data_IF_590183493479
#
_entry.id   IF_590183493479
#
_cell.length_a   1.000
_cell.length_b   1.000
_cell.length_c   1.000
_cell.angle_alpha   90.00
_cell.angle_beta   90.00
_cell.angle_gamma   90.00
#
_symmetry.space_group_name_H-M   'P 1'
#
loop_
_entity.id
_entity.type
_entity.pdbx_description
1 polymer ?
#
# COMPACT_ATOMS: atom_id res chain seq x y z
N UNK A 1 10.98 -31.45 8.65
CA UNK A 1 11.57 -30.10 8.37
C UNK A 1 12.40 -30.47 7.42
N UNK A 2 12.61 -29.58 6.29
CA UNK A 2 13.12 -30.57 5.06
C UNK A 2 14.64 -29.11 5.64
N UNK A 3 15.59 -30.54 5.62
CA UNK A 3 16.75 -29.52 5.72
C UNK A 3 17.31 -28.55 4.09
N UNK A 4 18.01 -27.43 4.04
CA UNK A 4 18.35 -26.38 3.63
C UNK A 4 18.94 -27.01 2.22
N UNK A 5 20.11 -27.92 2.60
CA UNK A 5 20.24 -29.30 1.04
C UNK A 5 19.35 -29.66 0.31
N UNK A 6 18.32 -30.42 0.49
CA UNK A 6 17.33 -31.04 0.26
C UNK A 6 16.50 -29.48 -0.03
N UNK A 7 16.24 -29.04 0.25
CA UNK A 7 15.22 -27.54 -0.39
C UNK A 7 15.82 -27.37 -1.67
N UNK A 8 17.50 -26.92 -1.89
CA UNK A 8 17.74 -26.58 -3.17
C UNK A 8 17.93 -27.31 -4.03
N UNK A 9 17.89 -29.29 -3.59
CA UNK A 9 17.45 -30.05 -4.75
C UNK A 9 16.26 -29.98 -5.05
N UNK A 10 15.16 -29.84 -4.17
CA UNK A 10 14.10 -29.85 -4.69
C UNK A 10 13.40 -28.67 -5.43
N UNK A 11 14.03 -27.29 -5.40
CA UNK A 11 13.83 -26.29 -6.22
C UNK A 11 14.49 -26.45 -7.58
N UNK A 12 16.01 -27.02 -7.90
CA UNK A 12 16.81 -27.23 -9.21
C UNK A 12 15.63 -28.14 -9.76
N UNK A 13 14.81 -29.54 -9.16
CA UNK A 13 14.33 -30.35 -9.84
C UNK A 13 12.92 -29.94 -10.65
N UNK A 14 12.41 -29.03 -9.82
CA UNK A 14 11.05 -28.30 -9.89
C UNK A 14 11.87 -27.59 -11.30
N UNK A 15 12.52 -26.41 -10.96
CA UNK A 15 13.31 -25.36 -12.57
C UNK A 15 13.42 -26.74 -13.54
N UNK A 16 13.82 -27.78 -13.23
CA UNK A 16 14.02 -28.49 -14.67
C UNK A 16 12.71 -29.02 -14.88
N UNK A 17 12.10 -29.50 -14.13
CA UNK A 17 10.71 -29.84 -14.53
C UNK A 17 9.67 -28.80 -15.68
N UNK A 18 10.15 -27.63 -15.10
CA UNK A 18 9.30 -26.38 -15.35
C UNK A 18 9.67 -25.93 -16.95
N UNK A 19 11.22 -26.59 -17.43
CA UNK A 19 12.17 -25.84 -18.32
C UNK A 19 12.42 -24.46 -17.96
N UNK A 20 12.68 -24.10 -16.76
CA UNK A 20 13.03 -23.11 -16.28
C UNK A 20 14.21 -22.51 -15.81
N UNK A 21 15.46 -23.68 -15.37
CA UNK A 21 16.59 -23.78 -14.84
C UNK A 21 17.87 -22.81 -15.92
N UNK A 22 18.38 -22.11 -15.22
CA UNK A 22 19.52 -20.92 -15.64
C UNK A 22 20.62 -21.67 -16.01
N UNK A 23 21.50 -21.70 -17.06
CA UNK A 23 22.81 -22.02 -17.70
C UNK A 23 23.67 -22.74 -16.33
N UNK A 24 23.49 -21.75 -15.14
CA UNK A 24 24.55 -22.02 -13.81
C UNK A 24 24.15 -22.99 -13.34
N UNK A 25 22.75 -23.37 -13.12
CA UNK A 25 21.83 -24.51 -12.62
C UNK A 25 21.66 -25.53 -12.77
N UNK A 26 21.82 -25.67 -14.29
CA UNK A 26 22.16 -26.82 -15.20
C UNK A 26 23.43 -27.52 -14.65
N UNK A 27 24.34 -26.96 -14.54
CA UNK A 27 25.41 -27.55 -14.06
C UNK A 27 25.29 -28.04 -12.58
N UNK A 28 24.87 -27.51 -11.31
CA UNK A 28 24.14 -27.96 -10.61
C UNK A 28 23.61 -28.99 -10.60
N UNK A 29 22.99 -28.57 -11.27
CA UNK A 29 21.64 -30.25 -11.25
C UNK A 29 21.82 -31.40 -11.76
N UNK A 30 22.45 -31.35 -13.20
CA UNK A 30 23.58 -32.71 -13.53
C UNK A 30 24.42 -32.96 -12.14
N UNK A 31 25.51 -32.49 -11.68
CA UNK A 31 26.06 -33.05 -10.50
C UNK A 31 25.62 -33.29 -9.25
N UNK A 32 24.11 -33.05 -9.14
CA UNK A 32 23.25 -33.48 -8.09
C UNK A 32 22.72 -35.23 -8.69
N UNK A 33 22.39 -35.11 -9.83
CA UNK A 33 22.21 -35.96 -10.75
C UNK A 33 22.97 -37.16 -10.24
N UNK A 34 24.31 -36.86 -10.99
CA UNK A 34 25.43 -37.73 -10.98
C UNK A 34 25.74 -38.25 -9.51
N UNK A 35 25.44 -37.50 -8.25
CA UNK A 35 25.85 -37.99 -6.93
C UNK A 35 24.98 -38.49 -5.94
N UNK A 36 23.80 -39.05 -6.53
CA UNK A 36 22.96 -39.45 -5.92
C UNK A 36 22.27 -40.28 -6.89
N UNK A 37 21.79 -41.42 -7.42
CA UNK A 37 21.19 -42.37 -8.01
C UNK A 37 19.71 -42.40 -7.69
N UNK A 38 19.55 -41.95 -6.30
CA UNK A 38 17.91 -42.03 -5.64
C UNK A 38 17.35 -40.53 -6.53
N UNK A 39 17.98 -39.17 -6.12
CA UNK A 39 17.46 -38.46 -6.87
C UNK A 39 17.06 -38.18 -8.59
N UNK A 40 17.90 -39.44 -9.50
CA UNK A 40 17.47 -39.73 -10.53
C UNK A 40 16.65 -40.60 -10.61
N UNK A 41 16.44 -41.63 -9.98
CA UNK A 41 14.50 -42.45 -9.92
C UNK A 41 14.20 -41.99 -9.51
N UNK A 42 13.80 -40.35 -8.41
CA UNK A 42 12.68 -39.60 -8.40
C UNK A 42 12.45 -38.67 -9.49
N UNK A 43 13.47 -38.11 -10.23
CA UNK A 43 13.23 -37.10 -11.21
C UNK A 43 12.91 -38.08 -12.50
N UNK A 44 12.49 -38.98 -12.67
CA UNK A 44 12.45 -39.94 -13.33
C UNK A 44 10.87 -40.02 -13.56
N UNK A 45 10.33 -40.45 -12.21
CA UNK A 45 9.28 -40.81 -11.67
C UNK A 45 8.26 -39.62 -12.10
N UNK A 46 8.75 -38.25 -11.96
CA UNK A 46 8.20 -37.16 -12.01
C UNK A 46 8.05 -36.74 -13.39
N UNK A 47 8.66 -37.00 -13.90
CA UNK A 47 8.91 -36.51 -15.60
C UNK A 47 7.84 -37.61 -16.18
N UNK A 48 7.90 -38.77 -15.90
CA UNK A 48 6.60 -40.02 -15.98
C UNK A 48 5.44 -39.48 -15.83
N UNK A 49 4.94 -39.16 -14.45
CA UNK A 49 3.66 -38.28 -13.50
C UNK A 49 3.70 -37.59 -14.60
N UNK A 50 4.30 -36.12 -14.97
CA UNK A 50 4.22 -35.40 -15.88
C UNK A 50 3.61 -35.47 -17.39
N UNK A 51 4.03 -36.42 -18.07
CA UNK A 51 3.99 -37.39 -19.42
C UNK A 51 2.65 -37.50 -19.41
N UNK A 52 2.03 -38.17 -18.58
CA UNK A 52 0.77 -38.89 -17.77
C UNK A 52 -0.35 -37.81 -17.88
N UNK A 53 0.13 -36.72 -17.10
CA UNK A 53 -0.54 -35.43 -17.23
C UNK A 53 -0.95 -35.10 -18.40
N UNK A 54 0.02 -34.68 -19.10
CA UNK A 54 0.22 -33.79 -20.50
C UNK A 54 -0.69 -35.23 -21.43
N UNK A 55 -0.60 -35.74 -21.27
CA UNK A 55 -1.06 -37.08 -22.46
C UNK A 55 -2.98 -36.92 -22.09
N UNK A 56 -3.57 -36.34 -21.00
CA UNK A 56 -4.42 -36.36 -20.83
C UNK A 56 -5.53 -35.49 -22.35
N UNK A 57 -7.11 -36.31 -22.40
CA UNK A 57 -7.70 -35.59 -23.67
C UNK A 57 -7.67 -34.19 -23.52
N UNK A 58 -7.79 -33.21 -24.54
CA UNK A 58 -8.13 -31.89 -24.35
C UNK A 58 -9.56 -32.10 -24.24
N UNK A 59 -9.90 -31.48 -22.71
CA UNK A 59 -11.30 -30.88 -22.64
C UNK A 59 -12.29 -30.16 -23.20
N UNK A 60 -13.21 -30.57 -24.58
CA UNK A 60 -13.81 -29.46 -25.01
C UNK A 60 -15.04 -28.81 -24.15
N UNK A 61 -14.55 -27.77 -23.84
CA UNK A 61 -15.89 -26.90 -23.26
C UNK A 61 -17.77 -27.23 -23.37
N UNK A 62 -17.91 -27.21 -22.55
CA UNK A 62 -19.56 -28.10 -22.66
C UNK A 62 -20.39 -26.82 -23.32
N UNK A 63 -21.48 -26.82 -24.94
CA UNK A 63 -21.92 -25.60 -25.63
C UNK A 63 -22.65 -24.81 -24.52
N UNK A 64 -23.22 -24.99 -23.15
CA UNK A 64 -23.83 -24.12 -22.33
C UNK A 64 -22.45 -23.40 -22.00
N UNK A 65 -21.81 -23.48 -21.83
CA UNK A 65 -20.31 -22.69 -20.67
C UNK A 65 -20.51 -21.59 -20.74
N UNK A 66 -20.01 -20.77 -22.00
CA UNK A 66 -20.13 -19.33 -22.49
C UNK A 66 -21.64 -18.81 -21.35
N UNK A 67 -22.70 -19.50 -22.00
CA UNK A 67 -23.93 -18.64 -21.61
C UNK A 67 -24.22 -18.96 -19.99
N UNK A 68 -23.77 -19.99 -19.38
CA UNK A 68 -23.67 -19.85 -17.59
C UNK A 68 -22.75 -19.12 -17.34
N UNK A 69 -21.41 -18.38 -17.94
CA UNK A 69 -20.29 -17.40 -17.34
C UNK A 69 -21.18 -16.76 -17.45
N UNK A 70 -21.67 -16.05 -18.79
CA UNK A 70 -22.15 -14.68 -19.22
C UNK A 70 -23.22 -14.75 -18.12
N UNK A 71 -24.14 -15.22 -17.91
CA UNK A 71 -25.24 -15.22 -17.14
C UNK A 71 -24.81 -14.78 -15.43
N UNK A 72 -23.78 -15.77 -15.20
CA UNK A 72 -23.63 -15.37 -13.96
C UNK A 72 -22.70 -14.48 -13.82
N UNK A 73 -21.91 -13.67 -14.63
CA UNK A 73 -21.18 -12.17 -14.98
C UNK A 73 -22.09 -11.26 -14.94
N UNK A 74 -23.37 -11.05 -15.75
CA UNK A 74 -24.18 -10.31 -16.22
C UNK A 74 -25.17 -10.56 -14.17
N UNK A 75 -25.07 -11.05 -14.10
CA UNK A 75 -26.01 -11.25 -12.48
C UNK A 75 -24.80 -11.02 -11.46
N UNK A 76 -23.83 -10.91 -11.23
CA UNK A 76 -23.07 -10.39 -10.29
C UNK A 76 -22.96 -8.83 -10.52
N UNK A 77 -22.98 -8.52 -11.90
CA UNK A 77 -22.58 -6.87 -11.94
C UNK A 77 -24.30 -6.04 -12.16
N UNK A 78 -25.28 -6.61 -12.34
CA UNK A 78 -26.52 -6.12 -11.91
C UNK A 78 -26.80 -5.59 -10.52
N UNK A 79 -26.35 -6.62 -9.35
CA UNK A 79 -26.59 -7.08 -8.16
C UNK A 79 -25.40 -6.12 -7.54
N UNK A 80 -24.27 -5.61 -7.75
CA UNK A 80 -23.37 -5.09 -7.03
C UNK A 80 -24.07 -3.37 -7.13
N UNK A 81 -24.60 -3.13 -8.94
CA UNK A 81 -24.31 -1.64 -8.98
C UNK A 81 -25.57 -1.15 -8.48
N UNK A 82 -26.95 -1.83 -8.32
CA UNK A 82 -28.27 -1.34 -8.22
C UNK A 82 -28.39 -1.13 -6.13
N UNK A 83 -27.49 -2.10 -5.41
CA UNK A 83 -27.24 -2.21 -4.27
C UNK A 83 -26.73 -1.39 -3.23
N UNK A 84 -25.52 -0.66 -4.47
CA UNK A 84 -24.65 0.79 -3.88
C UNK A 84 -25.20 1.81 -4.30
N UNK A 85 -25.99 1.93 -5.36
CA UNK A 85 -26.77 3.12 -5.62
C UNK A 85 -28.05 3.16 -4.64
N UNK A 86 -28.47 2.44 -4.60
CA UNK A 86 -30.52 2.40 -3.80
C UNK A 86 -29.78 2.68 -2.47
N UNK A 87 -28.43 2.09 -1.84
CA UNK A 87 -28.02 2.05 -0.62
C UNK A 87 -27.57 3.80 0.07
N UNK A 88 -26.91 4.35 -1.27
CA UNK A 88 -25.99 5.56 -1.25
C UNK A 88 -26.61 6.64 -1.32
N UNK A 89 -27.96 6.67 -1.76
CA UNK A 89 -29.25 7.71 -2.07
C UNK A 89 -29.50 8.28 -0.89
N UNK A 90 -30.15 7.43 -0.17
CA UNK A 90 -30.56 7.48 1.54
C UNK A 90 -28.96 8.28 2.50
N UNK A 91 -28.24 7.58 1.97
CA UNK A 91 -27.45 7.64 2.76
C UNK A 91 -26.40 8.92 2.58
N UNK A 92 -26.61 9.48 1.41
CA UNK A 92 -26.49 11.16 1.03
C UNK A 92 -26.45 11.95 1.85
N UNK A 93 -28.25 12.04 1.64
CA UNK A 93 -29.11 12.86 2.51
C UNK A 93 -28.98 12.97 3.55
N UNK A 94 -28.98 11.36 4.48
CA UNK A 94 -28.21 11.48 5.94
C UNK A 94 -27.20 12.11 6.18
N UNK A 95 -25.97 11.84 5.37
CA UNK A 95 -24.94 12.86 5.48
C UNK A 95 -24.96 13.80 5.42
N UNK A 96 -25.93 14.63 4.59
CA UNK A 96 -25.79 16.17 4.22
C UNK A 96 -26.77 16.72 5.47
N UNK A 97 -27.84 15.90 5.86
CA UNK A 97 -28.88 16.39 7.46
C UNK A 97 -27.49 16.11 8.39
N UNK A 98 -26.50 15.48 8.57
CA UNK A 98 -25.92 15.49 10.20
C UNK A 98 -24.47 16.18 9.94
N UNK A 99 -24.08 16.75 8.55
CA UNK A 99 -23.05 18.14 8.77
C UNK A 99 -24.28 19.47 9.17
N UNK A 100 -25.07 19.21 8.18
CA UNK A 100 -26.11 20.53 8.82
C UNK A 100 -26.19 21.13 10.25
N UNK A 101 -26.51 19.73 10.55
CA UNK A 101 -26.69 19.86 12.03
C UNK A 101 -26.02 20.23 13.29
N UNK A 102 -24.44 19.54 12.64
CA UNK A 102 -23.02 19.63 13.57
C UNK A 102 -23.13 21.34 13.19
N UNK A 103 -23.27 22.04 12.11
CA UNK A 103 -22.74 23.25 11.91
C UNK A 103 -23.88 24.12 12.40
N UNK A 104 -25.16 23.78 12.67
CA UNK A 104 -26.15 24.63 13.33
C UNK A 104 -25.89 24.80 14.54
N UNK A 105 -25.37 23.62 15.07
CA UNK A 105 -25.24 23.11 16.77
C UNK A 105 -23.84 23.66 17.07
N UNK A 106 -22.41 23.79 16.24
CA UNK A 106 -21.56 24.66 16.62
C UNK A 106 -21.66 26.24 16.61
N UNK A 107 -22.68 26.48 15.65
CA UNK A 107 -22.88 28.10 15.09
C UNK A 107 -23.70 28.61 16.76
N UNK A 108 -24.69 27.80 17.47
CA UNK A 108 -25.26 28.17 18.56
C UNK A 108 -23.74 28.50 19.48
N UNK A 109 -23.33 27.04 19.38
CA UNK A 109 -22.24 26.92 20.64
C UNK A 109 -21.41 28.03 20.61
N UNK A 110 -20.85 28.67 19.54
CA UNK A 110 -20.29 29.67 19.04
C UNK A 110 -21.13 31.10 19.79
N UNK A 111 -22.23 31.27 19.07
CA UNK A 111 -22.80 32.60 19.78
C UNK A 111 -22.89 32.73 21.28
N UNK A 112 -22.93 31.48 22.47
CA UNK A 112 -23.04 31.65 23.32
C UNK A 112 -21.90 32.34 24.21
N UNK A 113 -20.59 31.41 23.35
CA UNK A 113 -19.29 31.75 23.84
C UNK A 113 -18.68 33.53 23.50
N UNK A 114 -18.86 33.90 22.19
CA UNK A 114 -18.71 35.20 21.44
C UNK A 114 -19.24 36.55 22.23
N UNK A 115 -19.67 37.31 23.11
CA UNK A 115 -19.78 38.33 23.71
C UNK A 115 -19.03 38.92 24.85
N UNK A 116 -18.25 37.95 25.17
CA UNK A 116 -17.37 38.40 26.34
C UNK A 116 -16.08 38.66 26.36
N UNK A 117 -15.47 37.78 25.32
CA UNK A 117 -13.95 37.68 25.31
C UNK A 117 -13.15 38.73 24.52
N UNK A 118 -14.07 39.60 23.59
CA UNK A 118 -13.85 40.51 22.45
C UNK A 118 -13.32 41.94 23.58
N UNK A 119 -14.31 42.67 24.40
CA UNK A 119 -14.02 43.74 24.96
C UNK A 119 -12.96 44.25 26.20
N UNK A 120 -12.44 42.60 26.57
CA UNK A 120 -11.29 43.33 27.86
C UNK A 120 -9.89 43.65 27.52
N UNK A 121 -9.91 43.11 25.45
CA UNK A 121 -8.79 43.15 24.69
C UNK A 121 -7.87 44.70 24.74
N UNK A 122 -9.11 45.55 24.16
CA UNK A 122 -8.94 46.89 23.92
C UNK A 122 -9.08 48.22 24.88
N UNK A 123 -8.92 47.73 26.33
CA UNK A 123 -8.81 48.70 27.30
C UNK A 123 -7.91 48.45 27.95
N UNK A 124 -6.29 48.14 27.43
CA UNK A 124 -5.95 48.10 28.07
C UNK A 124 -4.61 49.03 27.83
N UNK A 125 -4.30 50.01 27.37
CA UNK A 125 -3.22 51.27 27.59
C UNK A 125 -4.08 52.33 26.65
N UNK A 126 -4.02 53.53 26.99
CA UNK A 126 -2.48 54.68 27.09
C UNK A 126 -2.57 55.58 28.10
N UNK A 127 -1.19 55.70 28.67
CA UNK A 127 -0.85 56.61 29.24
C UNK A 127 0.91 57.09 28.83
N UNK A 128 0.57 57.81 27.97
CA UNK A 128 1.71 58.72 27.65
C UNK A 128 2.33 59.44 28.51
N UNK A 129 4.21 59.67 28.30
CA UNK A 129 4.57 60.80 29.35
C UNK A 129 6.26 60.39 29.63
N UNK A 130 6.89 60.36 28.52
CA UNK A 130 8.52 61.15 28.55
C UNK A 130 9.54 61.45 29.99
N UNK A 131 10.59 60.94 29.92
CA UNK A 131 12.22 61.23 30.63
C UNK A 131 13.10 60.91 29.80
N UNK A 132 13.56 61.71 29.12
CA UNK A 132 14.85 61.46 28.98
C UNK A 132 15.86 62.14 29.52
N UNK A 133 17.18 62.52 30.07
CA UNK A 133 18.42 61.69 28.76
C UNK A 133 19.91 61.40 29.67
N UNK A 134 20.48 60.67 28.93
CA UNK A 134 22.10 60.67 28.98
C UNK A 134 22.65 59.57 29.25
N UNK A 135 23.58 58.70 28.64
CA UNK A 135 24.66 57.69 28.91
C UNK A 135 25.14 57.31 27.70
N UNK A 136 26.59 57.50 27.69
CA UNK A 136 27.61 57.32 26.24
C UNK A 136 27.66 56.02 26.46
N UNK A 137 28.76 55.77 25.41
CA UNK A 137 29.52 54.55 25.14
C UNK A 137 29.27 52.80 25.26
N UNK A 138 29.44 52.15 24.50
CA UNK A 138 30.62 51.84 23.47
C UNK A 138 30.51 51.08 22.32
N UNK A 139 31.12 50.83 21.45
CA UNK A 139 31.17 50.03 19.94
C UNK A 139 31.13 48.86 19.74
N UNK A 140 31.74 48.31 18.47
CA UNK A 140 30.95 47.34 17.75
C UNK A 140 31.04 46.10 17.22
N UNK A 141 31.25 45.27 16.26
CA UNK A 141 31.88 43.78 15.56
C UNK A 141 30.65 43.13 16.02
N UNK A 142 30.44 42.06 15.04
CA UNK A 142 30.63 41.42 13.38
C UNK A 142 29.80 41.22 13.20
N UNK A 143 30.03 41.14 11.53
CA UNK A 143 29.19 39.64 10.77
C UNK A 143 28.55 38.48 10.58
N UNK A 144 27.96 38.08 10.27
CA UNK A 144 27.81 36.32 9.85
C UNK A 144 27.60 36.37 8.67
N UNK A 145 29.22 35.46 8.03
CA UNK A 145 29.10 35.07 6.62
C UNK A 145 29.41 33.71 6.55
N UNK A 146 28.23 33.47 5.68
CA UNK A 146 28.73 32.02 4.63
C UNK A 146 28.52 30.52 4.99
N UNK A 147 27.99 29.60 4.41
CA UNK A 147 28.44 28.30 3.76
C UNK A 147 28.70 27.14 5.18
N UNK A 148 27.41 26.36 4.16
CA UNK A 148 27.78 24.78 4.80
C UNK A 148 27.40 23.73 3.65
N UNK A 149 28.56 23.07 3.34
CA UNK A 149 28.50 22.63 2.00
C UNK A 149 27.65 20.79 2.29
N UNK A 150 27.05 20.26 1.18
CA UNK A 150 27.09 18.89 1.08
C UNK A 150 28.11 17.76 1.02
N UNK A 151 28.14 16.96 1.61
CA UNK A 151 28.88 15.44 1.44
C UNK A 151 28.29 14.78 0.17
N UNK A 152 29.50 13.32 -0.51
CA UNK A 152 28.18 13.23 -1.77
C UNK A 152 28.61 11.60 -0.90
N UNK A 153 27.81 11.01 -1.98
CA UNK A 153 27.54 9.36 -1.73
C UNK A 153 28.66 8.54 -2.56
N UNK A 154 29.30 7.18 -1.56
CA UNK A 154 29.30 6.02 -1.87
C UNK A 154 27.98 4.88 -2.07
#
# INVERSE_FOLDING_TARGET
MVTPSESNAAELMSAALDEQLAPEEEEAFAAMLAASPEAREEFEQLQDMLKLVKGLPEVEAPPDFFEKVAKKIRRRKLMRGETFLLVSLPFQVLSVMIVLAIAVTYMMLQLERDPASKLVRDAATPSDGVSEPAGDEDAPDKPRDETVTRPPAE
#
